data_IF_294640508478
#
_entry.id   IF_294640508478
#
_cell.length_a   1.000
_cell.length_b   1.000
_cell.length_c   1.000
_cell.angle_alpha   90.00
_cell.angle_beta   90.00
_cell.angle_gamma   90.00
#
_symmetry.space_group_name_H-M   'P 1'
#
loop_
_entity.id
_entity.type
_entity.pdbx_description
1 polymer ?
#
# COMPACT_ATOMS: atom_id res chain seq x y z
N UNK A 1 27.62 -3.16 2.12
CA UNK A 1 26.13 -3.54 3.11
C UNK A 1 26.19 -2.13 2.86
N UNK A 2 24.96 -1.25 2.80
CA UNK A 2 24.04 -0.34 3.24
C UNK A 2 24.13 -0.71 4.50
N UNK A 3 24.17 -0.17 5.87
CA UNK A 3 23.36 -0.10 7.04
C UNK A 3 21.78 0.58 7.14
N UNK A 4 20.83 0.24 6.57
CA UNK A 4 19.76 1.00 7.19
C UNK A 4 19.55 1.25 8.20
N UNK A 5 19.48 3.02 8.55
CA UNK A 5 19.94 3.07 9.96
C UNK A 5 18.49 3.38 10.68
N UNK A 6 17.81 2.06 10.72
CA UNK A 6 16.69 1.46 11.97
C UNK A 6 17.03 1.13 13.26
N UNK A 7 16.26 1.42 14.43
CA UNK A 7 16.85 0.73 15.57
C UNK A 7 17.43 -0.95 15.44
N UNK A 8 17.95 -1.08 15.83
CA UNK A 8 18.86 -2.56 15.79
C UNK A 8 17.75 -3.15 16.35
N UNK A 9 17.11 -4.66 15.72
CA UNK A 9 16.30 -5.25 16.29
C UNK A 9 16.78 -5.94 17.78
N UNK A 10 18.05 -6.24 17.74
CA UNK A 10 18.92 -6.60 19.29
C UNK A 10 18.68 -5.65 19.78
N UNK A 11 19.14 -4.59 20.05
CA UNK A 11 18.85 -3.32 20.84
C UNK A 11 17.39 -3.06 21.34
N UNK A 12 16.55 -3.74 20.45
CA UNK A 12 14.86 -3.32 21.16
C UNK A 12 14.73 -4.15 21.63
N UNK A 13 15.16 -5.66 21.43
CA UNK A 13 14.32 -7.23 22.02
C UNK A 13 15.71 -7.11 23.41
N UNK A 14 16.47 -6.58 23.43
CA UNK A 14 17.53 -6.12 24.73
C UNK A 14 16.41 -5.67 25.81
N UNK A 15 15.98 -4.51 25.15
CA UNK A 15 15.77 -3.48 26.25
C UNK A 15 13.98 -3.97 26.85
N UNK A 16 13.60 -4.72 25.58
CA UNK A 16 12.14 -5.36 25.88
C UNK A 16 12.18 -6.48 27.11
N UNK A 17 13.67 -7.58 26.92
CA UNK A 17 13.68 -8.61 27.94
C UNK A 17 13.97 -7.86 29.15
N UNK A 18 15.27 -6.89 29.29
CA UNK A 18 15.78 -6.31 30.42
C UNK A 18 14.86 -5.09 31.08
N UNK A 19 13.77 -4.72 30.30
CA UNK A 19 12.15 -4.52 31.48
C UNK A 19 10.62 -5.39 31.71
N UNK A 20 11.44 -7.24 31.58
CA UNK A 20 10.59 -7.91 31.48
C UNK A 20 9.47 -7.80 30.80
N UNK A 21 9.40 -7.10 29.49
CA UNK A 21 8.26 -6.63 28.69
C UNK A 21 7.78 -7.74 27.44
N UNK A 22 6.98 -8.03 26.96
CA UNK A 22 6.86 -9.43 25.67
C UNK A 22 7.25 -8.60 24.37
N UNK A 23 7.58 -8.55 23.76
CA UNK A 23 7.87 -8.03 22.18
C UNK A 23 7.07 -8.75 21.37
N UNK A 24 6.57 -7.83 20.54
CA UNK A 24 5.79 -8.44 19.25
C UNK A 24 6.24 -7.75 18.06
N UNK A 25 6.80 -8.15 17.25
CA UNK A 25 7.56 -7.85 16.11
C UNK A 25 6.37 -8.07 14.56
N UNK A 26 5.62 -7.08 14.04
CA UNK A 26 4.76 -7.04 12.97
C UNK A 26 5.68 -7.08 11.93
N UNK A 27 5.73 -7.56 10.68
CA UNK A 27 6.40 -7.68 9.34
C UNK A 27 5.43 -7.77 8.37
N UNK A 28 5.37 -6.36 8.06
CA UNK A 28 4.26 -6.49 6.74
C UNK A 28 4.67 -6.56 5.44
N UNK A 29 3.75 -7.03 4.34
CA UNK A 29 4.26 -7.28 3.05
C UNK A 29 5.64 -7.78 2.60
N UNK A 30 6.81 -8.78 3.40
CA UNK A 30 7.61 -9.41 3.34
C UNK A 30 7.60 -9.58 1.62
N UNK A 31 6.59 -10.28 0.84
CA UNK A 31 6.89 -10.55 -0.54
C UNK A 31 7.61 -9.44 -1.27
N UNK A 32 7.51 -8.12 -0.79
CA UNK A 32 8.01 -6.94 -1.62
C UNK A 32 9.95 -6.45 -1.21
N UNK A 33 9.73 -7.97 -0.40
CA UNK A 33 11.70 -7.60 -0.49
C UNK A 33 12.76 -7.81 -1.42
N UNK A 34 13.91 -7.22 -1.28
CA UNK A 34 14.25 -7.27 -2.15
C UNK A 34 14.66 -8.72 -2.86
N UNK A 35 14.90 -8.86 -4.13
CA UNK A 35 15.11 -10.70 -4.64
C UNK A 35 16.57 -11.34 -3.70
N UNK A 36 17.44 -10.47 -3.79
CA UNK A 36 18.58 -11.21 -2.69
C UNK A 36 18.00 -11.74 -0.99
N UNK A 37 17.26 -10.96 -0.40
CA UNK A 37 16.90 -11.16 0.85
C UNK A 37 16.13 -13.06 0.19
N UNK A 38 15.35 -12.78 -1.01
CA UNK A 38 14.66 -14.11 -1.21
C UNK A 38 14.94 -15.11 -1.25
N UNK A 39 16.30 -15.05 -2.32
CA UNK A 39 17.36 -16.21 -2.39
C UNK A 39 17.92 -17.28 -0.95
N UNK A 40 17.75 -16.86 0.08
CA UNK A 40 18.21 -17.59 1.03
C UNK A 40 16.85 -17.48 2.11
N UNK A 41 15.58 -17.39 1.94
CA UNK A 41 14.51 -17.34 3.07
C UNK A 41 14.55 -18.61 4.04
N UNK A 42 15.28 -19.75 3.82
CA UNK A 42 15.14 -20.82 4.17
C UNK A 42 15.98 -20.49 5.53
N UNK A 43 17.26 -19.87 5.68
CA UNK A 43 18.04 -19.33 6.67
C UNK A 43 18.08 -18.57 7.32
N UNK A 44 17.50 -17.00 6.57
CA UNK A 44 16.79 -16.01 7.13
C UNK A 44 15.33 -16.73 8.60
N UNK A 45 14.91 -17.60 8.24
CA UNK A 45 13.76 -17.98 9.03
C UNK A 45 14.42 -18.73 9.58
N UNK A 46 15.00 -19.18 9.43
CA UNK A 46 16.27 -20.46 10.78
C UNK A 46 16.69 -19.78 12.03
N UNK A 47 17.18 -18.38 11.41
CA UNK A 47 17.93 -17.14 12.09
C UNK A 47 16.69 -16.52 13.05
N UNK A 48 15.67 -16.00 12.40
CA UNK A 48 14.13 -15.92 12.82
C UNK A 48 13.87 -16.52 14.08
N UNK A 49 13.49 -17.53 13.93
CA UNK A 49 13.51 -18.51 15.03
C UNK A 49 14.17 -18.96 15.87
N UNK A 50 15.62 -18.88 16.10
CA UNK A 50 16.49 -18.77 16.81
C UNK A 50 16.41 -17.36 17.92
N UNK A 51 16.23 -16.58 17.19
CA UNK A 51 16.55 -14.79 17.06
C UNK A 51 15.06 -14.88 18.77
N UNK A 52 13.88 -15.23 17.87
CA UNK A 52 12.91 -15.00 18.55
C UNK A 52 12.33 -15.81 20.03
N UNK A 53 13.44 -16.85 19.72
CA UNK A 53 13.58 -17.94 21.21
C UNK A 53 14.01 -17.28 22.37
N UNK A 54 15.29 -16.40 21.36
CA UNK A 54 16.77 -16.23 22.82
C UNK A 54 15.78 -15.19 23.11
N UNK A 55 15.44 -14.14 22.63
CA UNK A 55 14.42 -12.65 23.36
C UNK A 55 12.86 -13.07 23.75
N UNK A 56 12.27 -14.17 23.56
CA UNK A 56 11.37 -14.41 24.31
C UNK A 56 9.98 -13.51 22.96
N UNK A 57 10.35 -13.14 22.29
CA UNK A 57 9.41 -12.48 21.57
C UNK A 57 8.51 -13.05 20.42
N UNK A 58 7.54 -12.29 19.38
CA UNK A 58 6.96 -13.08 19.08
C UNK A 58 6.74 -12.29 17.52
N UNK A 59 6.46 -13.15 16.62
CA UNK A 59 6.17 -12.41 14.89
C UNK A 59 4.98 -12.69 14.59
N UNK A 60 4.52 -11.55 14.07
CA UNK A 60 2.93 -11.39 13.12
C UNK A 60 3.62 -11.49 11.89
N UNK A 61 3.29 -12.04 11.01
CA UNK A 61 3.29 -11.50 9.60
C UNK A 61 1.93 -11.17 8.94
N UNK A 62 2.06 -10.06 8.16
CA UNK A 62 0.79 -9.88 7.39
C UNK A 62 1.22 -10.08 5.83
N UNK A 63 1.00 -10.79 4.98
CA UNK A 63 0.69 -11.38 3.95
C UNK A 63 0.17 -12.04 3.20
N UNK A 64 0.37 -11.69 1.80
CA UNK A 64 -0.50 -11.80 0.46
C UNK A 64 -0.83 -14.05 0.87
N UNK A 65 -1.83 -14.81 0.10
CA UNK A 65 -2.38 -16.41 0.37
C UNK A 65 -1.22 -16.54 0.13
N UNK A 66 -0.84 -16.43 -1.35
CA UNK A 66 0.27 -17.34 -2.31
C UNK A 66 1.79 -16.72 -1.63
N UNK A 67 1.95 -16.04 -0.98
CA UNK A 67 3.34 -15.88 -0.14
C UNK A 67 3.40 -16.65 1.59
N UNK A 68 2.57 -16.83 1.85
CA UNK A 68 2.30 -17.33 2.92
C UNK A 68 2.11 -19.12 2.86
N UNK A 69 1.44 -19.54 1.64
CA UNK A 69 1.54 -21.22 1.20
C UNK A 69 3.21 -21.45 1.05
N UNK A 70 4.19 -20.73 0.74
CA UNK A 70 5.54 -21.49 0.75
C UNK A 70 6.03 -20.85 1.88
N UNK A 71 6.27 -19.64 2.89
CA UNK A 71 7.01 -18.69 3.73
C UNK A 71 6.48 -19.49 4.53
N UNK A 72 5.16 -20.03 5.17
CA UNK A 72 4.86 -20.12 6.18
C UNK A 72 5.54 -21.49 6.34
N UNK A 73 5.04 -22.62 5.26
CA UNK A 73 5.75 -24.03 4.88
C UNK A 73 7.41 -23.94 6.05
N UNK A 74 8.13 -22.89 5.92
CA UNK A 74 9.60 -22.88 6.45
C UNK A 74 9.33 -23.39 8.02
N UNK A 75 8.80 -22.74 8.58
CA UNK A 75 8.36 -22.39 10.07
C UNK A 75 8.28 -23.70 10.77
N UNK A 76 9.04 -24.01 11.63
CA UNK A 76 8.77 -25.72 12.82
C UNK A 76 7.79 -25.41 13.15
N UNK A 77 7.11 -26.80 12.95
CA UNK A 77 5.24 -26.49 13.93
C UNK A 77 5.46 -26.05 15.17
N UNK A 78 6.59 -26.39 16.54
CA UNK A 78 7.25 -25.84 17.25
C UNK A 78 7.13 -24.60 17.92
N UNK A 79 7.14 -23.80 16.37
CA UNK A 79 7.63 -22.45 16.38
C UNK A 79 6.42 -21.57 16.32
N UNK A 80 5.18 -22.17 15.13
CA UNK A 80 3.83 -21.98 15.02
C UNK A 80 2.83 -21.64 16.26
N UNK A 81 2.20 -20.67 16.49
CA UNK A 81 1.09 -20.25 16.79
C UNK A 81 0.04 -21.44 17.01
N UNK A 82 -0.61 -22.01 17.77
CA UNK A 82 -2.02 -22.54 17.47
C UNK A 82 -2.70 -22.49 16.25
N UNK A 83 -3.09 -20.99 15.67
CA UNK A 83 -3.94 -20.62 14.94
C UNK A 83 -2.55 -19.73 13.73
N UNK A 84 -1.85 -20.99 13.25
CA UNK A 84 -1.08 -20.12 12.66
C UNK A 84 -0.83 -19.47 11.60
N UNK A 85 -2.16 -19.08 10.82
CA UNK A 85 -2.91 -18.14 10.15
C UNK A 85 -3.91 -17.73 10.27
N UNK A 86 -4.42 -16.69 9.93
CA UNK A 86 -5.91 -16.08 9.81
C UNK A 86 -6.29 -15.51 8.08
N UNK A 87 -6.99 -15.30 8.22
CA UNK A 87 -7.16 -14.62 6.75
C UNK A 87 -8.55 -13.78 7.07
N UNK A 88 -7.99 -12.63 6.25
CA UNK A 88 -8.19 -11.15 6.21
C UNK A 88 -9.60 -11.08 4.87
N UNK A 89 -10.52 -11.73 4.79
CA UNK A 89 -11.26 -11.44 4.04
C UNK A 89 -12.53 -10.17 4.07
N UNK A 90 -13.41 -9.57 3.41
CA UNK A 90 -13.90 -8.51 3.17
C UNK A 90 -14.80 -8.35 4.10
N UNK A 91 -15.20 -7.03 4.95
CA UNK A 91 -15.61 -6.61 5.99
C UNK A 91 -16.96 -7.17 6.49
N UNK A 92 -16.98 -7.35 7.79
CA UNK A 92 -18.80 -8.20 8.43
C UNK A 92 -19.73 -6.94 7.97
N UNK A 93 -20.58 -7.46 8.12
CA UNK A 93 -21.63 -6.44 7.94
C UNK A 93 -21.67 -4.80 8.57
N UNK A 94 -21.78 -5.27 9.93
CA UNK A 94 -21.30 -4.25 11.33
C UNK A 94 -19.86 -3.56 10.60
N UNK A 95 -18.77 -3.62 10.33
CA UNK A 95 -17.72 -3.10 9.95
C UNK A 95 -17.70 -2.84 9.08
N UNK A 96 -18.27 -3.02 8.12
CA UNK A 96 -18.58 -2.15 6.59
C UNK A 96 -19.47 -1.27 6.64
N UNK A 97 -20.75 -1.03 7.76
CA UNK A 97 -21.41 -0.03 7.89
C UNK A 97 -21.00 1.01 8.93
N UNK A 98 -19.97 0.57 9.19
CA UNK A 98 -19.38 1.78 10.45
C UNK A 98 -18.12 2.46 9.28
N UNK A 99 -17.30 1.51 8.90
CA UNK A 99 -16.74 2.00 7.93
C UNK A 99 -16.85 3.16 6.54
N UNK A 100 -18.30 2.61 6.03
CA UNK A 100 -19.14 3.74 5.25
C UNK A 100 -19.20 4.92 5.83
N UNK A 101 -19.93 4.94 7.62
CA UNK A 101 -20.75 6.15 7.84
C UNK A 101 -19.57 6.35 8.35
N UNK A 102 -17.94 6.53 8.36
CA UNK A 102 -16.75 7.11 8.54
C UNK A 102 -16.35 7.93 7.25
N UNK A 103 -16.38 7.52 6.17
CA UNK A 103 -16.23 7.67 4.98
C UNK A 103 -17.07 8.15 4.14
N UNK A 104 -18.20 8.65 4.54
CA UNK A 104 -19.18 9.63 4.17
C UNK A 104 -19.97 8.51 3.25
N UNK A 105 -19.85 7.47 3.08
CA UNK A 105 -20.62 7.01 2.05
C UNK A 105 -22.08 6.60 2.45
N UNK A 106 -23.33 6.64 1.93
CA UNK A 106 -24.29 6.18 2.27
C UNK A 106 -24.63 4.76 1.29
N UNK A 107 -25.73 4.18 2.99
CA UNK A 107 -26.13 2.97 2.38
C UNK A 107 -26.62 2.63 0.87
N UNK A 108 -26.11 1.55 0.30
CA UNK A 108 -26.55 1.53 -1.09
C UNK A 108 -25.54 2.17 -2.31
N UNK A 109 -24.86 3.56 -1.66
CA UNK A 109 -23.82 4.21 -2.19
C UNK A 109 -22.58 3.70 -3.13
N UNK A 110 -22.34 2.68 -2.97
CA UNK A 110 -21.72 1.39 -3.78
C UNK A 110 -22.18 0.01 -4.47
N UNK A 111 -21.72 -0.47 -5.55
CA UNK A 111 -22.41 -2.28 -5.63
C UNK A 111 -22.69 -2.98 -4.75
N UNK A 112 -23.32 -3.71 -4.51
CA UNK A 112 -23.90 -4.92 -3.12
C UNK A 112 -22.62 -5.74 -3.14
N UNK A 113 -21.81 -5.82 -3.93
CA UNK A 113 -21.14 -7.05 -4.12
C UNK A 113 -19.58 -6.42 -3.67
N UNK A 114 -19.48 -5.14 -3.56
CA UNK A 114 -18.34 -4.08 -3.37
C UNK A 114 -18.38 -3.97 -1.99
N UNK A 115 -19.48 -3.59 -1.39
CA UNK A 115 -20.35 -3.22 0.02
C UNK A 115 -19.96 -3.56 0.94
N UNK A 116 -18.66 -4.58 1.26
CA UNK A 116 -18.13 -4.74 2.36
C UNK A 116 -16.44 -4.80 2.32
N UNK A 117 -16.24 -4.32 1.13
CA UNK A 117 -14.48 -4.28 0.27
C UNK A 117 -14.11 -2.70 1.22
N UNK A 118 -12.93 -3.05 2.30
CA UNK A 118 -12.59 -2.32 2.67
C UNK A 118 -11.62 -0.90 1.89
N UNK A 119 -10.94 -1.09 0.85
CA UNK A 119 -10.52 -0.39 0.52
C UNK A 119 -11.54 0.53 -0.91
N UNK A 120 -12.54 -0.12 -1.49
CA UNK A 120 -13.35 0.42 -2.02
C UNK A 120 -14.47 1.33 -1.45
N UNK A 121 -14.70 0.97 0.30
CA UNK A 121 -15.28 1.94 0.70
C UNK A 121 -14.81 3.46 1.14
N UNK A 122 -13.51 3.02 1.27
CA UNK A 122 -12.19 4.18 1.28
C UNK A 122 -12.22 4.73 0.67
N UNK A 123 -11.46 4.28 -1.18
CA UNK A 123 -11.69 5.37 -2.10
C UNK A 123 -13.38 5.66 -2.79
N UNK A 124 -14.27 5.79 -2.36
CA UNK A 124 -15.47 5.99 -2.53
C UNK A 124 -15.96 7.03 -1.84
N UNK A 125 -15.86 7.11 -0.46
CA UNK A 125 -15.27 7.83 0.29
C UNK A 125 -14.58 9.15 -0.06
N UNK A 126 -13.30 9.20 -0.53
CA UNK A 126 -12.49 10.12 -1.31
C UNK A 126 -12.61 10.72 -2.23
N UNK A 127 -13.68 9.90 -3.32
CA UNK A 127 -13.81 10.28 -4.08
C UNK A 127 -14.95 10.91 -4.46
N UNK A 128 -15.97 10.67 -3.46
CA UNK A 128 -17.37 11.33 -3.14
C UNK A 128 -17.34 13.06 -2.32
N UNK A 129 -16.26 12.90 -1.31
CA UNK A 129 -15.71 14.30 -1.03
C UNK A 129 -15.36 15.22 -2.00
N UNK A 130 -14.15 14.86 -2.75
CA UNK A 130 -13.84 15.27 -4.14
C UNK A 130 -14.57 16.15 -5.18
N UNK A 131 -15.38 15.07 -5.48
CA UNK A 131 -17.10 15.87 -6.63
C UNK A 131 -17.52 17.05 -5.91
N UNK A 132 -17.86 17.03 -4.73
CA UNK A 132 -18.91 17.54 -3.95
C UNK A 132 -20.51 17.49 -4.34
N UNK A 133 -20.69 16.42 -4.12
CA UNK A 133 -22.13 15.90 -4.34
C UNK A 133 -22.96 14.28 -4.32
N UNK A 134 -23.97 14.05 -4.49
CA UNK A 134 -24.16 12.15 -4.49
C UNK A 134 -23.83 11.92 -5.73
N UNK A 135 -23.05 11.58 -5.87
CA UNK A 135 -22.58 10.87 -7.25
C UNK A 135 -24.10 9.83 -8.26
N UNK A 136 -24.45 9.70 -9.44
CA UNK A 136 -25.52 8.93 -9.81
C UNK A 136 -25.07 7.38 -9.76
N UNK A 137 -25.93 6.88 -8.77
CA UNK A 137 -26.01 5.09 -9.58
C UNK A 137 -25.06 4.58 -8.18
N UNK A 138 -24.34 3.34 -7.98
CA UNK A 138 -23.89 2.81 -7.24
C UNK A 138 -22.53 1.76 -7.94
N UNK A 139 -21.47 2.87 -8.17
CA UNK A 139 -20.24 2.19 -8.73
C UNK A 139 -19.91 0.87 -8.14
N UNK A 140 -19.20 0.31 -9.35
CA UNK A 140 -18.48 -1.34 -8.48
C UNK A 140 -16.83 -0.92 -8.26
N UNK A 141 -16.86 -1.89 -7.89
CA UNK A 141 -14.92 -1.63 -7.03
C UNK A 141 -14.30 -1.39 -8.31
N UNK A 142 -14.12 -1.58 -9.65
CA UNK A 142 -13.57 -1.14 -11.07
C UNK A 142 -13.51 0.55 -10.82
N UNK A 143 -15.29 0.58 -11.27
CA UNK A 143 -15.24 2.23 -11.53
C UNK A 143 -15.05 3.52 -10.38
N UNK A 144 -15.16 2.53 -9.09
CA UNK A 144 -14.54 3.61 -7.65
C UNK A 144 -13.21 3.54 -8.34
N UNK A 145 -12.07 2.20 -7.96
CA UNK A 145 -10.76 2.47 -8.58
C UNK A 145 -10.26 3.98 -9.84
N UNK A 146 -11.31 3.48 -10.63
CA UNK A 146 -11.22 4.39 -11.99
C UNK A 146 -10.81 5.87 -11.62
N UNK A 147 -12.34 6.11 -11.11
CA UNK A 147 -12.14 7.46 -10.43
C UNK A 147 -11.57 7.73 -9.36
N UNK A 148 -10.76 7.17 -8.83
CA UNK A 148 -9.53 7.84 -7.72
C UNK A 148 -8.40 7.62 -8.39
N UNK A 149 -8.32 7.28 -9.73
CA UNK A 149 -6.70 7.07 -10.27
C UNK A 149 -7.02 8.25 -10.73
N UNK A 150 -8.26 8.86 -11.71
CA UNK A 150 -8.88 10.31 -12.05
C UNK A 150 -8.28 11.14 -11.02
N UNK A 151 -8.45 11.01 -10.06
CA UNK A 151 -8.51 12.09 -9.26
C UNK A 151 -7.18 12.38 -8.18
N UNK A 152 -6.39 11.33 -8.30
CA UNK A 152 -4.78 11.48 -7.80
C UNK A 152 -4.40 11.83 -9.39
N UNK A 153 -4.84 12.05 -10.34
CA UNK A 153 -4.07 12.52 -11.60
C UNK A 153 -4.24 13.62 -11.59
N UNK A 154 -5.33 14.34 -11.21
CA UNK A 154 -5.87 15.53 -10.87
C UNK A 154 -5.41 16.73 -9.88
N UNK A 155 -5.02 15.70 -8.81
CA UNK A 155 -3.89 16.04 -7.70
C UNK A 155 -2.93 16.77 -7.89
N UNK A 156 -2.60 15.66 -8.48
CA UNK A 156 -1.16 16.19 -9.63
C UNK A 156 -0.54 17.22 -10.11
N UNK A 157 -1.89 17.08 -10.93
CA UNK A 157 -1.99 18.73 -12.06
C UNK A 157 -2.00 19.84 -11.32
N UNK A 158 -2.73 19.61 -10.48
CA UNK A 158 -3.26 20.78 -9.35
C UNK A 158 -1.91 21.31 -8.76
N UNK A 159 -1.03 20.32 -8.03
CA UNK A 159 0.25 20.44 -7.60
C UNK A 159 1.11 20.94 -8.60
N UNK A 160 1.21 20.58 -9.86
CA UNK A 160 2.27 20.95 -10.84
C UNK A 160 1.51 22.63 -11.55
N UNK A 161 0.25 22.83 -11.27
CA UNK A 161 0.32 24.03 -11.57
C UNK A 161 0.77 25.38 -10.51
N UNK A 162 0.25 24.84 -9.63
CA UNK A 162 0.98 25.92 -7.92
C UNK A 162 2.54 25.80 -8.30
N UNK A 163 2.76 25.40 -8.65
CA UNK A 163 4.33 25.44 -9.01
C UNK A 163 4.89 26.13 -10.44
N UNK A 164 4.17 26.31 -11.14
CA UNK A 164 4.04 27.09 -12.75
C UNK A 164 3.48 28.18 -12.82
N UNK A 165 3.55 28.91 -13.72
CA UNK A 165 2.43 29.64 -14.14
C UNK A 165 1.41 29.19 -14.98
N UNK A 166 0.05 29.13 -14.06
CA UNK A 166 -0.98 28.49 -15.11
C UNK A 166 -1.45 29.76 -16.13
N UNK A 167 -1.97 28.68 -17.28
CA UNK A 167 -2.16 29.45 -18.72
C UNK A 167 -3.62 29.70 -18.14
N UNK A 168 -4.25 31.29 -18.90
CA UNK A 168 -5.48 31.56 -18.78
C UNK A 168 -6.39 30.54 -19.85
N UNK A 169 -6.37 29.40 -19.81
CA UNK A 169 -7.09 28.85 -20.77
C UNK A 169 -8.32 27.71 -19.89
N UNK A 170 -9.26 27.98 -20.06
CA UNK A 170 -10.33 26.98 -19.05
C UNK A 170 -10.13 25.42 -18.99
N UNK A 171 -9.22 25.06 -19.92
CA UNK A 171 -9.24 23.63 -20.24
C UNK A 171 -7.67 23.34 -19.29
N UNK A 172 -6.88 24.10 -19.38
CA UNK A 172 -5.49 23.83 -19.19
C UNK A 172 -5.32 22.55 -17.86
N UNK A 173 -5.94 22.80 -16.80
CA UNK A 173 -5.95 21.56 -15.80
C UNK A 173 -6.47 20.43 -15.93
N UNK A 174 -7.47 20.11 -16.94
CA UNK A 174 -8.03 18.51 -17.38
C UNK A 174 -6.96 18.42 -18.55
N UNK A 175 -6.69 19.01 -19.07
CA UNK A 175 -5.39 18.38 -20.38
C UNK A 175 -4.39 18.12 -19.32
N UNK A 176 -3.80 18.87 -18.55
CA UNK A 176 -2.55 18.86 -17.81
C UNK A 176 -3.18 17.34 -17.00
N UNK A 177 -4.08 16.89 -16.12
CA UNK A 177 -4.56 15.74 -15.45
C UNK A 177 -4.32 14.51 -16.65
N UNK A 178 -4.90 14.77 -17.69
CA UNK A 178 -5.07 13.89 -19.09
C UNK A 178 -3.48 13.35 -19.45
N UNK A 179 -2.47 14.53 -19.50
CA UNK A 179 -1.48 14.14 -19.65
C UNK A 179 -0.55 13.40 -18.25
N UNK A 180 -1.23 13.97 -17.05
CA UNK A 180 -0.54 12.75 -15.89
C UNK A 180 -0.70 11.71 -15.75
N UNK A 181 -1.93 11.30 -16.09
CA UNK A 181 -2.60 9.93 -16.41
C UNK A 181 -2.11 9.23 -17.21
N UNK A 182 -1.70 9.64 -18.41
CA UNK A 182 -0.94 9.07 -19.77
C UNK A 182 0.67 8.52 -18.94
N UNK A 183 1.41 9.64 -18.78
CA UNK A 183 2.62 9.10 -17.76
C UNK A 183 2.54 7.99 -16.97
N UNK A 184 1.30 8.20 -15.45
CA UNK A 184 1.03 7.38 -14.47
C UNK A 184 0.86 5.95 -15.35
N UNK A 185 0.13 6.03 -16.52
CA UNK A 185 0.26 4.26 -16.98
C UNK A 185 1.05 4.19 -17.76
N UNK A 186 2.09 4.99 -18.66
CA UNK A 186 3.00 4.03 -18.84
C UNK A 186 4.12 4.01 -17.60
N UNK A 187 4.52 4.70 -16.47
CA UNK A 187 4.93 4.28 -15.32
C UNK A 187 4.36 2.53 -14.51
N UNK A 188 2.77 2.42 -14.85
CA UNK A 188 2.27 1.05 -14.57
C UNK A 188 2.61 0.33 -15.50
N UNK A 189 2.82 0.65 -16.86
CA UNK A 189 3.32 -0.64 -18.05
C UNK A 189 4.67 -0.82 -17.90
N UNK A 190 5.89 -0.12 -17.34
CA UNK A 190 6.89 -0.36 -16.98
C UNK A 190 7.40 -1.18 -15.81
N UNK A 191 6.75 -1.05 -14.89
CA UNK A 191 6.30 -2.21 -13.65
C UNK A 191 6.02 -3.48 -13.84
N UNK A 192 5.34 -3.72 -14.97
CA UNK A 192 5.19 -5.04 -15.34
C UNK A 192 6.26 -5.89 -15.89
N UNK A 193 7.81 -5.31 -15.88
CA UNK A 193 8.36 -5.87 -16.05
C UNK A 193 9.27 -6.83 -14.92
N UNK A 194 10.18 -7.17 -14.82
CA UNK A 194 10.90 -8.22 -14.17
C UNK A 194 11.31 -7.76 -12.92
N UNK A 195 10.72 -6.44 -13.05
CA UNK A 195 11.18 -5.95 -11.12
C UNK A 195 10.12 -5.85 -9.93
N UNK A 196 9.15 -6.79 -10.47
CA UNK A 196 8.33 -7.23 -8.83
C UNK A 196 7.26 -6.09 -9.04
N UNK A 197 6.86 -5.37 -9.87
CA UNK A 197 5.85 -4.14 -10.02
C UNK A 197 6.58 -3.11 -9.15
N UNK A 198 7.73 -2.82 -9.16
CA UNK A 198 8.09 -1.61 -8.46
C UNK A 198 8.90 -1.03 -9.94
N UNK A 199 8.90 0.81 -9.50
CA UNK A 199 9.53 1.12 -10.93
C UNK A 199 10.91 1.94 -10.86
N UNK A 200 11.65 0.98 -11.27
CA UNK A 200 13.46 2.21 -11.60
C UNK A 200 13.24 3.46 -10.95
N UNK A 201 14.31 3.71 -10.62
CA UNK A 201 15.05 5.32 -10.24
C UNK A 201 14.43 6.18 -11.68
N UNK A 202 15.58 5.17 -12.33
CA UNK A 202 15.93 6.06 -14.14
C UNK A 202 14.45 6.10 -14.50
N UNK A 203 13.69 5.10 -14.88
CA UNK A 203 12.32 5.01 -14.97
C UNK A 203 11.56 6.46 -14.75
N UNK A 204 11.74 6.29 -13.42
CA UNK A 204 10.53 7.48 -12.81
C UNK A 204 11.36 8.50 -13.08
N UNK A 205 12.48 8.66 -12.82
CA UNK A 205 12.88 10.40 -13.16
C UNK A 205 12.75 10.69 -14.73
N UNK A 206 12.74 9.24 -15.55
CA UNK A 206 12.93 9.60 -16.92
C UNK A 206 10.94 10.42 -17.21
N UNK A 207 10.11 10.00 -16.38
CA UNK A 207 8.92 9.70 -16.82
C UNK A 207 8.54 10.72 -15.78
N UNK A 208 9.11 11.42 -14.96
CA UNK A 208 8.77 11.78 -13.63
C UNK A 208 9.58 13.25 -13.31
N UNK A 209 10.28 14.09 -14.56
CA UNK A 209 11.65 14.93 -14.44
C UNK A 209 11.59 15.69 -12.85
N UNK A 210 12.32 15.66 -12.30
CA UNK A 210 12.60 16.80 -11.25
C UNK A 210 13.09 18.27 -11.57
N UNK A 211 13.51 18.42 -12.49
CA UNK A 211 13.32 20.00 -13.09
C UNK A 211 12.45 20.35 -13.23
N UNK A 212 11.28 20.23 -13.37
CA UNK A 212 10.06 20.54 -14.13
C UNK A 212 9.29 20.54 -12.96
N UNK A 213 9.71 19.65 -11.49
CA UNK A 213 8.34 19.90 -10.38
C UNK A 213 7.76 18.35 -10.61
N UNK A 214 7.78 17.67 -11.79
CA UNK A 214 6.81 16.42 -11.82
C UNK A 214 7.00 15.60 -10.32
N UNK A 215 8.40 15.19 -10.36
CA UNK A 215 8.97 13.96 -9.49
C UNK A 215 8.28 14.86 -7.95
N UNK A 216 7.94 15.80 -7.46
CA UNK A 216 7.56 16.10 -5.96
C UNK A 216 6.13 15.71 -6.07
N UNK A 217 5.33 16.78 -7.49
CA UNK A 217 3.95 16.57 -7.43
C UNK A 217 3.35 15.26 -7.28
N UNK A 218 4.20 14.44 -8.10
CA UNK A 218 3.61 13.31 -7.79
C UNK A 218 3.97 12.07 -6.38
N UNK A 219 4.98 12.63 -5.66
CA UNK A 219 5.43 12.13 -4.61
C UNK A 219 4.30 12.89 -3.44
N UNK A 220 3.84 13.57 -3.75
CA UNK A 220 3.38 14.77 -2.92
C UNK A 220 3.91 15.10 -1.65
N UNK A 221 5.55 15.72 -2.55
CA UNK A 221 6.74 16.28 -1.18
C UNK A 221 6.35 17.53 -2.08
#
# INVERSE_FOLDING_TARGET
GAEWGGPDADAAAGVARDAGRPLLVLLDAPEDMPPVLAEDLGGWVADTVAWLREYGARLVVGCRPEFWERFGALFPAQARHELPCIELDDLDAGEAAALRRRCGVPDGGIAARDARHPLAIRLAGEVRAAVGGEPEGRPTRREIFSAYLDLVCLRVAERLAEEGRAPDQPDWLRRLAARVAGRVHEAARRCLGPGQGALEREDFEELFPWQTGWARAVLGD
#
